data_IF_151356013267
#
_entry.id   IF_151356013267
#
_cell.length_a   1.000
_cell.length_b   1.000
_cell.length_c   1.000
_cell.angle_alpha   90.00
_cell.angle_beta   90.00
_cell.angle_gamma   90.00
#
_symmetry.space_group_name_H-M   'P 1'
#
loop_
_entity.id
_entity.type
_entity.pdbx_description
1 polymer ?
#
# COMPACT_ATOMS: atom_id res chain seq x y z
N UNK A 1 18.81 11.49 24.29
CA UNK A 1 18.34 11.00 23.60
C UNK A 1 17.27 9.73 23.85
N UNK A 2 15.93 9.80 23.01
CA UNK A 2 15.12 9.04 23.34
C UNK A 2 15.42 7.63 22.55
N UNK A 3 15.34 6.37 23.22
CA UNK A 3 15.93 5.14 22.58
C UNK A 3 14.83 4.81 21.45
N UNK A 4 15.28 5.05 20.04
CA UNK A 4 14.37 4.35 19.21
C UNK A 4 13.93 2.82 19.63
N UNK A 5 12.90 2.58 20.10
CA UNK A 5 12.25 1.45 20.27
C UNK A 5 12.02 0.51 19.29
N UNK A 6 12.64 -0.03 18.09
CA UNK A 6 12.22 -1.11 16.84
C UNK A 6 11.50 -1.87 17.13
N UNK A 7 10.53 -2.17 17.08
CA UNK A 7 9.73 -4.10 16.35
C UNK A 7 9.58 -4.34 15.85
N UNK A 8 10.88 -5.49 15.65
CA UNK A 8 10.76 -6.02 14.17
C UNK A 8 9.90 -7.47 14.36
N UNK A 9 9.03 -7.76 13.07
CA UNK A 9 7.91 -8.65 12.82
C UNK A 9 8.26 -10.09 12.18
N UNK A 10 8.78 -11.35 12.63
CA UNK A 10 9.15 -11.86 11.85
C UNK A 10 7.76 -12.23 10.58
N UNK A 11 8.49 -13.04 9.46
CA UNK A 11 7.99 -13.05 8.11
C UNK A 11 8.15 -14.58 8.30
N UNK A 12 6.94 -14.84 8.13
CA UNK A 12 7.22 -16.71 8.41
C UNK A 12 6.66 -17.69 7.13
N UNK A 13 6.37 -16.70 6.03
CA UNK A 13 5.92 -17.97 4.97
C UNK A 13 5.93 -16.52 3.71
N UNK A 14 6.25 -17.50 2.53
CA UNK A 14 6.03 -16.98 1.51
C UNK A 14 4.89 -16.29 1.08
N UNK A 15 4.10 -16.36 1.05
CA UNK A 15 2.51 -15.47 0.89
C UNK A 15 2.88 -14.34 1.72
N UNK A 16 2.92 -14.59 2.63
CA UNK A 16 3.18 -13.48 3.81
C UNK A 16 4.68 -12.31 3.04
N UNK A 17 5.58 -12.93 3.06
CA UNK A 17 6.53 -11.76 2.65
C UNK A 17 6.05 -11.23 1.26
N UNK A 18 5.36 -12.06 0.13
CA UNK A 18 4.67 -11.32 -1.02
C UNK A 18 3.59 -10.18 -0.78
N UNK A 19 3.00 -10.57 0.33
CA UNK A 19 2.24 -9.62 0.80
C UNK A 19 2.31 -8.17 1.19
N UNK A 20 4.09 -8.71 2.03
CA UNK A 20 4.30 -7.14 2.39
C UNK A 20 5.22 -6.72 1.63
N UNK A 21 5.67 -7.05 0.64
CA UNK A 21 6.07 -6.04 -0.69
C UNK A 21 5.15 -5.63 -1.48
N UNK A 22 4.38 -6.21 -1.50
CA UNK A 22 3.04 -5.74 -2.52
C UNK A 22 2.43 -4.38 -1.97
N UNK A 23 2.16 -5.12 -0.20
CA UNK A 23 1.83 -3.57 0.44
C UNK A 23 2.50 -2.40 0.25
N UNK A 24 3.55 -2.16 0.90
CA UNK A 24 5.03 -1.47 0.72
C UNK A 24 5.02 -0.68 -0.79
N UNK A 25 4.89 -1.69 -2.05
CA UNK A 25 4.99 -1.05 -3.08
C UNK A 25 3.93 -0.42 -3.75
N UNK A 26 2.83 -0.78 -3.64
CA UNK A 26 1.24 -0.12 -4.01
C UNK A 26 1.20 0.91 -2.90
N UNK A 27 1.79 1.31 -1.93
CA UNK A 27 0.93 2.40 -1.34
C UNK A 27 1.49 3.96 -1.67
N UNK A 28 2.78 3.83 -2.22
CA UNK A 28 3.20 4.96 -2.75
C UNK A 28 2.32 5.38 -3.93
N UNK A 29 2.01 5.23 -4.58
CA UNK A 29 0.76 5.81 -5.80
C UNK A 29 -0.36 5.76 -5.70
N UNK A 30 -0.92 4.56 -4.85
CA UNK A 30 -2.49 4.93 -4.28
C UNK A 30 -2.49 6.65 -3.91
N UNK A 31 -1.47 7.17 -2.62
CA UNK A 31 -1.83 8.00 -2.44
C UNK A 31 -1.85 8.77 -3.56
N UNK A 32 -1.05 8.89 -4.42
CA UNK A 32 -0.43 9.97 -5.85
C UNK A 32 -1.25 9.46 -7.30
N UNK A 33 -2.09 10.17 -7.00
CA UNK A 33 -3.29 9.73 -8.35
C UNK A 33 -2.55 9.83 -9.89
N UNK A 34 -1.67 11.11 -9.95
CA UNK A 34 -0.90 11.15 -11.19
C UNK A 34 0.16 10.06 -11.24
N UNK A 35 0.80 8.93 -10.28
CA UNK A 35 1.56 8.01 -10.39
C UNK A 35 0.79 6.58 -10.90
N UNK A 36 1.13 5.75 -11.75
CA UNK A 36 1.58 4.11 -12.31
C UNK A 36 2.22 3.48 -11.07
N UNK A 37 1.97 2.65 -10.84
CA UNK A 37 2.62 1.46 -10.13
C UNK A 37 4.35 1.94 -10.34
N UNK A 38 4.27 2.02 -12.04
CA UNK A 38 5.91 1.97 -12.65
C UNK A 38 6.16 3.43 -12.74
N UNK A 39 5.44 4.60 -12.44
CA UNK A 39 5.93 5.76 -12.68
C UNK A 39 6.56 6.57 -11.37
N UNK A 40 5.99 5.93 -10.43
CA UNK A 40 6.38 6.72 -8.97
C UNK A 40 7.65 6.67 -8.87
N UNK A 41 8.78 7.28 -8.42
CA UNK A 41 9.47 7.42 -8.15
C UNK A 41 10.35 6.99 -7.22
N UNK A 42 9.84 6.85 -6.12
CA UNK A 42 10.65 6.89 -4.93
C UNK A 42 10.26 5.06 -4.62
N UNK A 43 9.23 4.59 -5.58
CA UNK A 43 9.02 2.90 -5.06
C UNK A 43 9.93 1.82 -5.69
N UNK A 44 10.21 0.51 -5.37
CA UNK A 44 10.77 -0.17 -5.86
C UNK A 44 10.16 -0.96 -7.36
N UNK A 45 8.82 -0.39 -7.09
CA UNK A 45 8.35 -0.69 -8.36
C UNK A 45 8.49 -1.05 -9.81
N UNK A 46 9.06 0.11 -10.34
CA UNK A 46 9.58 0.59 -11.65
C UNK A 46 10.70 -0.39 -11.87
N UNK A 47 11.69 -0.93 -10.72
CA UNK A 47 12.76 -1.91 -11.02
C UNK A 47 12.13 -3.18 -11.26
N UNK A 48 10.99 -3.60 -10.61
CA UNK A 48 10.56 -5.19 -10.69
C UNK A 48 10.44 -5.19 -12.13
N UNK A 49 10.80 -6.35 -12.48
CA UNK A 49 10.74 -6.75 -13.35
C UNK A 49 10.56 -6.10 -14.91
N UNK A 50 12.02 -5.12 -14.51
CA UNK A 50 12.03 -4.31 -15.51
C UNK A 50 13.70 -3.89 -15.83
N UNK A 51 14.47 -4.78 -16.94
CA UNK A 51 15.50 -4.66 -17.39
C UNK A 51 15.91 -2.98 -18.00
N UNK A 52 14.76 -2.47 -18.43
CA UNK A 52 15.74 -0.91 -18.52
C UNK A 52 15.56 0.03 -17.56
N UNK A 53 14.37 -0.10 -17.00
CA UNK A 53 14.82 0.73 -15.57
C UNK A 53 16.22 1.02 -14.88
N UNK A 54 16.23 -0.81 -14.70
CA UNK A 54 17.98 -0.82 -14.15
C UNK A 54 18.92 -0.28 -14.86
N UNK A 55 18.59 -0.55 -16.37
CA UNK A 55 19.87 -0.35 -17.11
C UNK A 55 19.61 1.60 -16.99
N UNK A 56 18.43 2.28 -16.95
CA UNK A 56 18.24 3.90 -16.82
C UNK A 56 19.09 4.13 -15.48
N UNK A 57 18.37 3.83 -14.13
CA UNK A 57 19.33 4.05 -13.44
C UNK A 57 20.69 3.31 -12.51
N UNK A 58 21.54 2.36 -13.47
CA UNK A 58 22.63 2.06 -13.11
C UNK A 58 23.38 3.17 -13.86
N UNK A 59 23.33 3.94 -14.89
CA UNK A 59 23.39 5.38 -15.64
C UNK A 59 23.73 6.32 -14.94
N UNK A 60 23.21 6.45 -13.47
CA UNK A 60 22.64 6.90 -12.56
C UNK A 60 23.64 6.93 -11.02
N UNK A 61 24.60 5.90 -11.57
CA UNK A 61 25.47 5.48 -10.26
C UNK A 61 26.99 6.75 -10.85
N UNK A 62 27.49 7.17 -9.80
CA UNK A 62 27.84 7.69 -9.87
C UNK A 62 29.16 7.78 -8.56
N UNK A 63 30.44 7.99 -8.13
CA UNK A 63 31.26 9.00 -7.11
C UNK A 63 30.66 9.90 -6.67
N UNK A 64 30.02 10.33 -5.27
CA UNK A 64 29.37 10.86 -4.52
C UNK A 64 29.84 11.19 -3.61
N UNK A 65 30.57 12.54 -3.44
CA UNK A 65 31.38 12.84 -1.90
C UNK A 65 30.76 12.69 -0.62
N UNK A 66 31.36 12.49 -0.35
CA UNK A 66 30.85 12.57 2.38
C UNK A 66 29.41 13.47 1.91
N UNK A 67 29.75 14.45 1.69
CA UNK A 67 28.60 15.81 1.99
C UNK A 67 27.88 15.22 0.79
N UNK A 68 27.58 14.85 -0.13
CA UNK A 68 26.75 14.34 -0.68
C UNK A 68 25.62 13.26 -1.15
N UNK A 69 26.33 12.27 -0.74
CA UNK A 69 25.96 10.74 0.27
C UNK A 69 25.07 11.34 1.99
N UNK A 70 25.57 12.38 2.56
CA UNK A 70 25.19 12.66 3.55
C UNK A 70 23.56 13.48 3.28
N UNK A 71 23.60 14.22 2.64
CA UNK A 71 22.48 14.97 1.99
C UNK A 71 21.01 13.91 1.46
N UNK A 72 21.60 12.85 0.75
CA UNK A 72 21.06 11.92 0.04
C UNK A 72 20.42 11.05 1.02
N UNK A 73 20.89 10.59 1.49
CA UNK A 73 20.75 9.43 2.93
C UNK A 73 19.70 10.36 3.72
N UNK A 74 20.14 11.20 3.86
CA UNK A 74 19.81 11.99 5.37
C UNK A 74 20.59 11.40 6.71
N UNK A 75 21.12 10.82 6.73
CA UNK A 75 22.17 10.13 7.30
C UNK A 75 23.70 10.77 7.78
N UNK A 76 23.86 10.51 8.82
CA UNK A 76 25.63 10.85 9.25
C UNK A 76 26.06 9.57 9.30
N UNK A 77 25.42 8.35 9.10
CA UNK A 77 26.22 7.03 8.82
C UNK A 77 26.63 6.65 7.18
N UNK A 78 26.36 7.68 6.15
CA UNK A 78 26.35 7.64 5.29
C UNK A 78 27.88 7.46 4.54
N UNK A 79 28.59 7.60 5.40
CA UNK A 79 30.35 7.01 5.08
C UNK A 79 30.29 5.07 4.87
N UNK A 80 29.08 4.73 5.17
CA UNK A 80 29.46 3.38 5.20
C UNK A 80 28.54 2.45 4.04
N UNK A 81 28.18 2.93 3.66
CA UNK A 81 27.01 2.73 2.22
C UNK A 81 27.96 2.92 0.89
N UNK A 82 28.34 2.04 0.31
CA UNK A 82 28.45 2.23 -1.32
C UNK A 82 27.83 2.18 -2.26
N UNK A 83 28.22 2.47 -3.50
CA UNK A 83 26.91 2.13 -4.34
C UNK A 83 25.84 3.16 -4.48
N UNK A 84 25.68 3.81 -3.63
CA UNK A 84 24.24 4.74 -3.70
C UNK A 84 23.96 5.08 -5.37
N UNK A 85 22.31 4.96 -5.95
CA UNK A 85 22.43 5.50 -6.99
C UNK A 85 21.32 6.59 -6.32
N UNK A 86 21.33 7.66 -7.43
CA UNK A 86 20.70 9.08 -6.80
C UNK A 86 19.83 9.47 -7.79
N UNK A 87 18.48 9.96 -8.07
CA UNK A 87 18.14 10.12 -9.07
C UNK A 87 17.34 11.20 -8.34
N UNK A 88 17.23 12.51 -9.00
CA UNK A 88 16.71 13.95 -8.86
C UNK A 88 17.25 14.30 -7.32
N UNK A 89 18.30 14.06 -6.79
CA UNK A 89 18.55 14.41 -5.08
C UNK A 89 17.80 13.50 -4.20
N UNK A 90 17.71 12.24 -4.43
CA UNK A 90 16.83 10.86 -3.53
C UNK A 90 17.74 9.80 -4.21
N UNK A 91 17.73 8.67 -2.82
CA UNK A 91 18.24 7.31 -3.01
C UNK A 91 17.24 6.99 -3.83
N UNK A 92 18.08 6.00 -5.16
CA UNK A 92 16.79 5.16 -5.68
C UNK A 92 17.29 3.87 -4.97
N UNK A 93 15.71 3.01 -5.30
CA UNK A 93 15.07 1.87 -4.45
C UNK A 93 16.46 0.93 -4.70
N UNK A 94 17.02 0.67 -5.75
CA UNK A 94 18.56 -0.14 -5.94
C UNK A 94 19.49 -0.09 -5.15
N UNK A 95 19.36 1.61 -4.42
CA UNK A 95 20.74 1.56 -3.60
C UNK A 95 20.22 0.80 -2.05
N UNK A 96 19.13 0.29 -1.78
CA UNK A 96 19.05 -0.08 -0.44
C UNK A 96 17.81 -1.16 -0.59
N UNK A 97 17.39 -1.87 -1.63
CA UNK A 97 16.76 -2.64 -1.81
C UNK A 97 17.32 -4.08 -2.56
N UNK A 98 16.99 -5.31 -1.75
CA UNK A 98 17.34 -6.18 -2.72
C UNK A 98 16.54 -6.25 -3.34
N UNK A 99 16.70 -5.82 -5.47
CA UNK A 99 15.74 -6.19 -5.63
C UNK A 99 15.47 -7.51 -6.24
N UNK A 100 16.37 -8.13 -6.83
CA UNK A 100 16.82 -9.75 -7.28
C UNK A 100 15.99 -10.39 -6.21
N UNK A 101 16.21 -10.25 -5.18
CA UNK A 101 15.46 -11.08 -4.12
C UNK A 101 14.30 -11.13 -3.59
N UNK A 102 13.57 -10.03 -4.11
CA UNK A 102 12.57 -9.47 -3.99
C UNK A 102 11.59 -10.02 -5.28
N UNK A 103 12.08 -10.05 -6.55
CA UNK A 103 11.11 -10.44 -7.31
C UNK A 103 11.37 -12.30 -7.52
N UNK A 104 12.35 -12.62 -6.74
CA UNK A 104 12.03 -14.22 -7.13
C UNK A 104 11.35 -14.50 -5.48
N UNK A 105 11.32 -13.57 -5.02
CA UNK A 105 9.76 -13.82 -4.13
C UNK A 105 8.25 -13.89 -5.36
N UNK A 106 8.34 -13.95 -6.43
CA UNK A 106 7.00 -13.99 -7.13
C UNK A 106 7.54 -15.07 -8.18
N UNK A 107 6.32 -15.68 -8.52
CA UNK A 107 6.55 -16.40 -9.84
C UNK A 107 6.50 -16.09 -11.10
N UNK A 108 6.22 -14.81 -11.83
CA UNK A 108 7.00 -14.22 -12.82
C UNK A 108 6.10 -13.26 -12.72
N UNK A 109 6.75 -11.90 -13.60
CA UNK A 109 6.14 -10.71 -13.78
C UNK A 109 4.59 -10.01 -13.53
N UNK A 110 3.94 -11.30 -14.50
CA UNK A 110 2.03 -11.40 -14.31
C UNK A 110 1.95 -11.51 -13.15
N UNK A 111 2.54 -12.49 -12.25
CA UNK A 111 1.77 -13.06 -10.65
C UNK A 111 1.99 -11.56 -10.19
N UNK A 112 3.35 -10.95 -9.85
CA UNK A 112 3.71 -9.84 -9.30
C UNK A 112 2.29 -8.59 -9.58
N UNK A 113 2.31 -8.26 -11.03
CA UNK A 113 1.52 -7.23 -11.72
C UNK A 113 0.19 -7.74 -11.64
N UNK A 114 -0.62 -9.12 -11.38
CA UNK A 114 -1.70 -8.90 -10.67
C UNK A 114 -1.82 -8.79 -8.90
N UNK A 115 -1.25 -9.04 -8.30
CA UNK A 115 -0.58 -8.77 -6.58
C UNK A 115 -0.89 -7.46 -6.35
N UNK A 116 -0.09 -6.88 -7.21
CA UNK A 116 0.10 -5.31 -7.06
C UNK A 116 -1.08 -4.23 -7.50
N UNK A 117 -1.59 -4.93 -8.49
CA UNK A 117 -3.21 -4.49 -8.96
C UNK A 117 -4.52 -4.67 -8.38
N UNK A 118 -4.77 -6.00 -7.92
CA UNK A 118 -5.86 -6.85 -6.95
C UNK A 118 -5.71 -7.14 -5.38
N UNK A 119 -4.17 -7.13 -4.98
CA UNK A 119 -4.37 -8.20 -3.51
C UNK A 119 -5.14 -7.09 -2.33
N UNK A 120 -6.56 -6.81 -2.54
CA UNK A 120 -6.45 -6.14 -1.78
C UNK A 120 -6.95 -6.45 0.53
N UNK A 121 -6.96 -8.31 0.36
CA UNK A 121 -7.31 -8.94 1.37
C UNK A 121 -5.72 -8.71 1.69
N UNK A 122 -4.65 -9.76 1.35
CA UNK A 122 -3.54 -9.88 2.10
C UNK A 122 -3.05 -8.33 2.39
N UNK A 123 -3.91 -7.15 2.12
CA UNK A 123 -3.11 -5.74 2.27
C UNK A 123 -3.74 -5.73 3.43
N UNK A 124 -5.10 -5.61 3.94
CA UNK A 124 -5.63 -5.41 5.09
C UNK A 124 -5.13 -6.36 5.96
N UNK A 125 -4.49 -7.59 6.30
CA UNK A 125 -4.47 -8.12 7.55
C UNK A 125 -2.61 -7.68 7.95
N UNK A 126 -1.85 -7.15 6.55
CA UNK A 126 -0.43 -6.44 6.82
C UNK A 126 -0.76 -5.45 7.98
N UNK A 127 -1.66 -4.60 7.07
CA UNK A 127 -1.75 -2.63 7.68
C UNK A 127 -2.68 -3.03 9.46
N UNK A 128 -3.69 -3.43 9.26
CA UNK A 128 -3.95 -4.50 10.92
C UNK A 128 -3.30 -4.58 11.56
N UNK A 129 -1.78 -5.56 11.44
CA UNK A 129 -0.53 -5.78 12.09
C UNK A 129 0.61 -5.04 12.89
N UNK A 130 0.73 -3.82 11.38
CA UNK A 130 1.35 -2.75 11.64
C UNK A 130 0.49 -1.68 12.50
N UNK A 131 -0.47 -1.14 12.67
CA UNK A 131 -1.31 -0.40 13.31
C UNK A 131 -1.05 0.88 12.25
N UNK A 132 -0.84 0.22 10.68
CA UNK A 132 -1.59 1.69 9.83
C UNK A 132 -2.86 1.32 9.47
N UNK A 133 -3.54 2.20 8.83
CA UNK A 133 -4.70 2.57 8.30
C UNK A 133 -4.85 2.58 6.74
N UNK A 134 -5.23 0.97 5.86
CA UNK A 134 -4.99 1.25 4.50
C UNK A 134 -6.21 2.55 3.93
N UNK A 135 -5.66 2.91 3.14
CA UNK A 135 -6.28 4.11 1.85
C UNK A 135 -7.11 2.94 0.87
N UNK A 136 -8.37 2.52 1.00
CA UNK A 136 -9.16 1.92 -0.35
C UNK A 136 -9.53 3.13 -0.95
N UNK A 137 -9.35 2.99 -2.45
CA UNK A 137 -10.39 3.21 -3.38
C UNK A 137 -12.03 2.77 -3.21
N UNK A 138 -12.46 3.79 -4.03
CA UNK A 138 -13.85 3.46 -4.10
C UNK A 138 -14.72 2.52 -4.77
N UNK A 139 -13.42 2.24 -6.10
CA UNK A 139 -13.92 0.92 -6.34
C UNK A 139 -13.33 -0.51 -5.51
N UNK A 140 -12.22 -0.38 -5.41
CA UNK A 140 -12.14 -1.15 -4.02
C UNK A 140 -12.61 -1.73 -3.35
N UNK A 141 -13.31 -0.48 -2.76
CA UNK A 141 -14.07 -0.80 -1.32
C UNK A 141 -15.67 -1.13 -1.56
N UNK A 142 -15.93 -1.10 -3.12
CA UNK A 142 -17.16 -1.40 -3.65
C UNK A 142 -16.86 -2.89 -3.91
N UNK A 143 -15.82 -3.56 -4.14
CA UNK A 143 -15.60 -4.68 -5.08
C UNK A 143 -15.87 -5.95 -3.42
N UNK A 144 -14.85 -5.37 -2.54
CA UNK A 144 -15.37 -5.96 -1.38
C UNK A 144 -16.71 -5.67 -0.27
N UNK A 145 -17.42 -5.08 -0.77
CA UNK A 145 -18.34 -4.87 0.23
C UNK A 145 -19.41 -5.32 -1.00
N UNK A 146 -19.52 -5.38 -2.14
CA UNK A 146 -20.35 -6.15 -2.94
C UNK A 146 -20.22 -7.51 -2.57
N UNK A 147 -18.67 -8.40 -2.87
CA UNK A 147 -18.57 -9.52 -2.45
C UNK A 147 -19.32 -10.15 -0.72
N UNK A 148 -19.01 -9.27 -0.06
CA UNK A 148 -19.78 -9.24 1.77
C UNK A 148 -21.06 -9.26 1.18
N UNK A 149 -21.84 -8.26 0.57
CA UNK A 149 -23.24 -8.49 0.91
C UNK A 149 -23.63 -9.96 0.11
N UNK A 150 -23.37 -10.04 -1.16
CA UNK A 150 -23.60 -11.85 -2.06
C UNK A 150 -23.70 -12.49 -0.77
N UNK A 151 -22.39 -12.78 0.24
CA UNK A 151 -22.09 -13.75 0.95
C UNK A 151 -23.05 -13.10 2.27
N UNK A 152 -23.30 -12.28 2.67
CA UNK A 152 -24.27 -11.97 3.83
C UNK A 152 -25.66 -12.23 3.93
N UNK A 153 -25.74 -11.49 2.60
CA UNK A 153 -27.04 -11.17 2.31
C UNK A 153 -28.06 -11.50 0.85
N UNK A 154 -27.19 -12.48 0.25
CA UNK A 154 -27.63 -12.81 -1.27
C UNK A 154 -27.70 -11.88 -2.36
N UNK A 155 -27.30 -10.58 -1.72
CA UNK A 155 -27.64 -9.42 -3.01
C UNK A 155 -25.62 -9.37 -3.45
N UNK A 156 -25.88 -9.00 -4.74
CA UNK A 156 -24.50 -8.50 -4.80
C UNK A 156 -24.19 -7.09 -4.95
N UNK A 157 -25.85 -6.20 -5.11
CA UNK A 157 -25.44 -4.64 -4.90
C UNK A 157 -25.59 -4.07 -3.74
N UNK A 158 -25.02 -3.26 -2.93
CA UNK A 158 -24.82 -2.44 -1.70
C UNK A 158 -25.97 -1.83 -1.53
N UNK A 159 -26.36 -1.48 -2.45
CA UNK A 159 -27.68 -0.36 -2.64
C UNK A 159 -28.93 -0.89 -2.33
N UNK A 160 -29.05 -2.52 -2.74
CA UNK A 160 -30.25 -3.11 -2.49
C UNK A 160 -30.33 -4.06 -1.76
N UNK A 161 -29.48 -4.16 -0.26
CA UNK A 161 -29.76 -4.46 0.79
C UNK A 161 -30.44 -3.40 1.79
N UNK A 162 -31.09 -4.16 3.03
CA UNK A 162 -32.30 -3.45 3.40
C UNK A 162 -31.43 -2.67 4.57
N UNK A 163 -32.02 -1.76 4.82
CA UNK A 163 -31.76 -0.45 5.87
C UNK A 163 -30.77 -0.69 6.97
N UNK A 164 -31.48 -1.63 7.72
CA UNK A 164 -30.56 -2.67 8.80
C UNK A 164 -29.35 -3.15 8.10
N UNK A 165 -29.43 -3.72 7.05
CA UNK A 165 -28.11 -4.41 6.62
C UNK A 165 -26.75 -3.22 5.99
N UNK A 166 -27.82 -2.45 6.08
CA UNK A 166 -26.61 -1.04 5.18
C UNK A 166 -26.32 -0.50 6.68
N UNK A 167 -27.36 -0.48 7.74
CA UNK A 167 -26.57 -0.50 9.18
C UNK A 167 -25.34 -1.06 9.23
N UNK A 168 -25.26 -1.97 9.44
CA UNK A 168 -24.13 -3.17 9.51
C UNK A 168 -22.92 -3.02 8.95
N UNK A 169 -23.16 -3.08 7.15
CA UNK A 169 -22.62 -3.17 6.81
C UNK A 169 -21.13 -1.33 6.70
N UNK A 170 -22.31 -0.48 7.31
CA UNK A 170 -21.50 0.89 7.39
C UNK A 170 -20.85 0.78 9.16
N UNK A 171 -20.74 -0.19 9.54
CA UNK A 171 -19.96 -0.62 10.70
C UNK A 171 -19.46 -1.33 9.86
N UNK A 172 -18.98 -2.42 9.83
CA UNK A 172 -17.77 -3.05 8.58
C UNK A 172 -16.69 -2.26 8.28
N UNK A 173 -17.68 -1.20 7.25
CA UNK A 173 -16.70 -0.01 6.56
C UNK A 173 -16.21 0.94 7.23
N UNK A 174 -16.31 1.19 8.06
CA UNK A 174 -15.77 1.89 9.13
C UNK A 174 -14.59 0.94 10.24
N UNK A 175 -15.12 -0.02 10.90
CA UNK A 175 -13.95 -0.24 11.47
C UNK A 175 -13.23 -1.59 11.07
N UNK A 176 -13.24 -2.14 9.76
CA UNK A 176 -12.69 -3.15 8.98
C UNK A 176 -11.89 -2.47 7.99
N UNK A 177 -12.46 -1.49 7.30
CA UNK A 177 -12.03 -0.45 6.21
C UNK A 177 -11.56 0.20 6.11
N UNK A 178 -11.48 1.00 7.48
CA UNK A 178 -11.55 2.54 7.69
C UNK A 178 -12.11 3.58 7.05
N UNK A 179 -13.27 3.37 6.29
CA UNK A 179 -13.73 4.26 4.99
C UNK A 179 -13.89 5.16 6.07
N UNK A 180 -14.36 6.60 5.15
CA UNK A 180 -14.72 7.70 5.44
C UNK A 180 -16.18 7.78 5.13
N UNK A 181 -16.64 8.63 6.20
CA UNK A 181 -18.10 8.86 5.88
C UNK A 181 -18.76 9.58 4.63
N UNK A 182 -17.84 10.22 3.65
CA UNK A 182 -18.59 10.48 2.40
C UNK A 182 -18.36 8.73 1.37
N UNK A 183 -17.37 8.28 1.71
CA UNK A 183 -17.06 7.17 0.70
C UNK A 183 -18.38 5.95 1.76
N UNK A 184 -18.37 5.72 2.58
CA UNK A 184 -19.61 4.39 3.33
C UNK A 184 -21.05 5.15 2.48
N UNK A 185 -21.44 6.92 2.50
CA UNK A 185 -22.73 7.08 1.91
C UNK A 185 -22.72 6.98 0.54
N UNK A 186 -21.63 6.59 -0.06
CA UNK A 186 -21.44 6.43 -1.34
C UNK A 186 -22.08 5.40 -1.50
N UNK A 187 -21.00 4.64 -1.22
CA UNK A 187 -21.23 2.90 -1.26
C UNK A 187 -22.68 2.34 -1.00
N UNK A 188 -22.99 2.51 -0.13
CA UNK A 188 -24.24 2.08 0.84
C UNK A 188 -25.34 2.66 0.01
N UNK A 189 -25.75 4.00 -0.84
CA UNK A 189 -26.36 4.65 -1.03
C UNK A 189 -27.46 5.35 0.34
N UNK A 190 -26.63 5.26 1.44
CA UNK A 190 -27.99 6.21 2.91
C UNK A 190 -27.16 7.98 2.75
N UNK A 191 -27.99 8.82 3.59
CA UNK A 191 -27.86 9.87 3.88
C UNK A 191 -26.73 9.82 4.41
N UNK A 192 -26.05 10.98 4.56
CA UNK A 192 -25.54 11.58 5.67
C UNK A 192 -26.11 12.31 6.98
N UNK A 193 -27.34 11.66 6.93
CA UNK A 193 -28.52 12.13 8.44
C UNK A 193 -28.63 10.99 8.96
N UNK A 194 -28.86 9.42 8.13
CA UNK A 194 -29.06 8.35 8.32
C UNK A 194 -27.39 7.49 8.82
N UNK A 195 -26.47 7.85 8.95
CA UNK A 195 -25.11 7.41 8.87
C UNK A 195 -24.59 8.17 10.42
N UNK A 196 -25.25 9.43 10.28
CA UNK A 196 -24.96 10.22 12.18
C UNK A 196 -25.70 9.76 12.97
N UNK A 197 -27.05 9.16 12.59
CA UNK A 197 -27.55 8.51 13.89
C UNK A 197 -27.11 7.26 14.06
N UNK A 198 -26.73 6.29 13.50
CA UNK A 198 -26.21 4.95 13.36
C UNK A 198 -25.13 5.27 14.48
N UNK A 199 -24.45 5.02 15.59
CA UNK A 199 -23.73 4.75 17.13
C UNK A 199 -22.50 4.18 15.93
N UNK A 200 -22.03 4.82 15.05
CA UNK A 200 -20.59 5.03 14.92
C UNK A 200 -19.66 6.41 14.90
N UNK A 201 -18.72 5.90 16.06
CA UNK A 201 -18.25 6.77 16.45
C UNK A 201 -17.13 8.18 15.48
N UNK A 202 -17.23 8.99 15.64
CA UNK A 202 -16.91 10.14 14.68
C UNK A 202 -14.90 9.48 15.05
N UNK A 203 -14.47 9.71 13.42
CA UNK A 203 -13.35 9.82 13.32
C UNK A 203 -12.85 10.90 14.14
N UNK A 204 -11.74 11.17 15.01
CA UNK A 204 -11.33 12.65 15.10
C UNK A 204 -10.54 13.21 14.56
#
# INVERSE_FOLDING_TARGET
MKKLECKYRAIMTLPEARNVVVYNNRNGFIVHPEFSPFSYPWGANSFYFSPMAMKYYEKCKRPFTVRERRSILHSHLADVVDNVMALDGFAAPPSFCALALGEGLFRDASHYFNMISRSIEGQKDIAKTIGESIFYTDDELYRIISASCKERFGQSSPSLIPGEAKIEMAKVLRFDYNASDKQICRMLRISPSVLAQTIIPKKK
#
